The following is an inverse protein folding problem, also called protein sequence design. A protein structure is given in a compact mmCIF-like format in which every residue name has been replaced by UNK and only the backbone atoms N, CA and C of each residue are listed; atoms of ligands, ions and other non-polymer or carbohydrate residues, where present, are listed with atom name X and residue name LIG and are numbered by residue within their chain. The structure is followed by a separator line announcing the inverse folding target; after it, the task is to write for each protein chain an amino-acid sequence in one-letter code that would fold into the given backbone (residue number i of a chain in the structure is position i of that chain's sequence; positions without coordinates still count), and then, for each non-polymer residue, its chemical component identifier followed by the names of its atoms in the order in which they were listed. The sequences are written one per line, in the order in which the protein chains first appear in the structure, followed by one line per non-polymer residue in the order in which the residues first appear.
data_IF_101757588525
#
_entry.id   IF_101757588525
#
_cell.length_a   1.000
_cell.length_b   1.000
_cell.length_c   1.000
_cell.angle_alpha   90.00
_cell.angle_beta   90.00
_cell.angle_gamma   90.00
#
_symmetry.space_group_name_H-M   'P 1'
#
loop_
_entity.id
_entity.type
_entity.pdbx_description
1 polymer ?
#
# COMPACT_ATOMS: atom_id res chain seq x y z
N UNK A 1 22.09 3.13 -3.60
CA UNK A 1 21.06 3.98 -4.11
C UNK A 1 21.78 4.99 -5.32
N UNK A 2 20.75 5.14 -5.90
CA UNK A 2 20.66 6.21 -7.56
C UNK A 2 19.74 7.25 -7.15
N UNK A 3 20.75 8.21 -7.59
CA UNK A 3 19.84 10.04 -6.92
C UNK A 3 19.98 10.69 -8.66
N UNK A 4 20.02 9.68 -9.65
CA UNK A 4 20.19 10.46 -11.03
C UNK A 4 18.40 11.08 -11.59
N UNK A 5 17.66 10.91 -10.70
CA UNK A 5 16.44 10.99 -10.89
C UNK A 5 16.03 11.96 -10.00
N UNK A 6 16.50 12.53 -9.18
CA UNK A 6 16.50 12.98 -7.44
C UNK A 6 16.27 12.76 -6.43
N UNK A 7 16.54 13.78 -5.14
CA UNK A 7 17.25 13.14 -4.07
C UNK A 7 16.24 12.11 -3.45
N UNK A 8 17.35 11.65 -2.30
CA UNK A 8 17.79 10.48 -1.38
C UNK A 8 17.30 10.99 -0.23
N UNK A 9 16.22 11.03 0.69
CA UNK A 9 16.54 11.41 2.21
C UNK A 9 16.46 10.33 2.90
N UNK A 10 17.12 10.13 4.04
CA UNK A 10 16.93 8.84 5.03
C UNK A 10 17.30 9.30 6.29
N UNK A 11 15.74 9.35 7.18
CA UNK A 11 15.64 10.25 8.61
C UNK A 11 16.49 9.58 9.24
N UNK A 12 16.32 10.20 10.60
CA UNK A 12 17.45 9.81 11.75
C UNK A 12 16.76 8.64 12.53
N UNK A 13 17.71 7.91 12.77
CA UNK A 13 17.63 6.60 13.35
C UNK A 13 16.54 5.29 12.35
N UNK A 14 17.00 5.73 11.21
CA UNK A 14 16.45 4.63 9.64
C UNK A 14 17.55 3.88 9.70
N UNK A 15 17.06 2.50 9.00
CA UNK A 15 17.52 1.48 8.51
C UNK A 15 17.60 1.38 7.26
N UNK A 16 18.48 1.37 6.11
CA UNK A 16 18.57 0.12 4.51
C UNK A 16 19.19 -0.74 5.06
N UNK A 17 18.80 -2.20 5.24
CA UNK A 17 19.59 -3.46 5.24
C UNK A 17 19.76 -3.93 3.59
N UNK A 18 20.54 -4.86 3.94
CA UNK A 18 21.29 -5.41 2.84
C UNK A 18 20.82 -5.80 1.36
N UNK A 19 21.98 -5.01 0.30
CA UNK A 19 21.19 -5.60 -1.37
C UNK A 19 19.83 -4.85 -1.74
N UNK A 20 19.02 -3.98 -0.78
CA UNK A 20 18.48 -2.98 -1.03
C UNK A 20 18.96 -1.88 -2.32
N UNK A 21 17.91 -2.02 -3.46
CA UNK A 21 18.09 -0.76 -4.18
C UNK A 21 17.11 0.40 -3.99
N UNK A 22 17.33 1.29 -4.26
CA UNK A 22 16.61 2.99 -3.98
C UNK A 22 16.84 3.82 -5.13
N UNK A 23 16.12 4.38 -5.93
CA UNK A 23 16.30 5.09 -6.65
C UNK A 23 15.06 6.16 -6.38
N UNK A 24 16.15 7.74 -6.31
CA UNK A 24 15.59 9.00 -5.95
C UNK A 24 14.44 9.51 -6.96
N UNK A 25 13.48 10.69 -7.12
CA UNK A 25 13.06 10.88 -5.56
C UNK A 25 12.73 9.98 -4.44
N UNK A 26 13.43 9.91 -3.26
CA UNK A 26 13.25 8.85 -1.89
C UNK A 26 13.16 9.70 -0.99
N UNK A 27 11.90 9.03 0.14
CA UNK A 27 12.24 9.90 1.02
C UNK A 27 12.02 8.66 2.08
N UNK A 28 12.79 8.65 3.28
CA UNK A 28 12.34 7.58 4.55
C UNK A 28 12.55 8.01 5.76
N UNK A 29 11.06 8.41 6.34
CA UNK A 29 11.29 9.29 7.49
C UNK A 29 12.25 8.29 8.85
N UNK A 30 12.13 9.28 9.98
CA UNK A 30 12.68 8.75 11.23
C UNK A 30 12.29 7.20 11.58
N UNK A 31 13.10 6.70 12.05
CA UNK A 31 13.03 5.60 12.71
C UNK A 31 12.39 4.10 11.80
N UNK A 32 12.50 4.08 10.49
CA UNK A 32 11.81 3.30 9.81
C UNK A 32 13.14 2.64 9.07
N UNK A 33 12.50 1.25 8.66
CA UNK A 33 13.15 0.06 7.85
C UNK A 33 12.80 0.28 6.13
N UNK A 34 14.15 -0.23 5.85
CA UNK A 34 14.20 -0.78 4.16
C UNK A 34 14.47 -2.02 4.32
N UNK A 35 13.77 -3.18 3.98
CA UNK A 35 14.17 -4.64 4.62
C UNK A 35 14.92 -5.09 3.35
N UNK A 36 15.63 -6.37 3.95
CA UNK A 36 16.67 -6.56 3.03
C UNK A 36 15.91 -7.23 1.18
N UNK A 37 16.86 -6.57 0.59
CA UNK A 37 16.84 -7.12 -0.79
C UNK A 37 15.46 -6.04 -1.39
N UNK A 38 14.98 -5.14 -0.98
CA UNK A 38 14.07 -4.36 -1.41
C UNK A 38 14.22 -3.26 -2.46
N UNK A 39 13.52 -3.42 -3.81
CA UNK A 39 13.75 -2.30 -4.51
C UNK A 39 12.41 -1.47 -4.90
N UNK A 40 13.09 -0.34 -4.30
CA UNK A 40 12.17 1.10 -3.98
C UNK A 40 12.29 1.48 -5.19
N UNK A 41 11.82 2.23 -6.01
CA UNK A 41 11.06 3.17 -7.27
C UNK A 41 10.88 4.81 -6.78
N UNK A 42 11.17 5.42 -7.83
CA UNK A 42 10.88 6.81 -7.44
C UNK A 42 9.90 7.59 -7.10
N UNK A 43 9.21 8.04 -6.58
CA UNK A 43 8.32 8.97 -6.12
C UNK A 43 7.81 8.65 -4.73
N UNK A 44 8.32 7.29 -3.99
CA UNK A 44 7.91 6.82 -2.72
C UNK A 44 8.51 7.64 -1.87
N UNK A 45 7.70 7.91 -0.47
CA UNK A 45 7.91 7.89 1.04
C UNK A 45 7.38 7.01 1.84
N UNK A 46 8.62 6.86 2.78
CA UNK A 46 8.25 5.98 3.84
C UNK A 46 8.42 6.67 4.66
N UNK A 47 6.55 7.01 5.74
CA UNK A 47 6.48 7.80 6.95
C UNK A 47 7.18 6.83 8.00
N UNK A 48 7.20 7.58 9.01
CA UNK A 48 8.14 7.03 10.47
C UNK A 48 7.87 6.09 11.09
N UNK A 49 8.58 5.55 11.46
CA UNK A 49 8.05 3.92 12.81
C UNK A 49 7.61 2.66 11.64
N UNK A 50 8.02 2.96 10.50
CA UNK A 50 7.45 1.61 9.14
C UNK A 50 8.38 1.02 8.72
N UNK A 51 8.26 0.26 8.42
CA UNK A 51 8.57 -1.29 7.53
C UNK A 51 8.19 -1.58 6.10
N UNK A 52 9.54 -1.65 4.93
CA UNK A 52 8.57 -1.43 3.76
C UNK A 52 10.21 -2.24 3.22
N UNK A 53 9.55 -3.68 2.67
CA UNK A 53 10.26 -4.70 1.71
C UNK A 53 9.47 -5.11 0.33
N UNK A 54 10.32 -5.50 -0.59
CA UNK A 54 9.89 -6.22 -1.84
C UNK A 54 9.86 -5.09 -2.86
N UNK A 55 8.74 -4.70 -3.85
CA UNK A 55 9.03 -3.95 -4.65
C UNK A 55 7.76 -2.79 -4.33
N UNK A 56 8.47 -1.41 -4.27
CA UNK A 56 7.45 -0.76 -4.14
C UNK A 56 7.66 0.75 -5.01
N UNK A 57 6.75 1.45 -5.68
CA UNK A 57 7.14 2.54 -6.73
C UNK A 57 5.70 3.66 -6.73
N UNK A 58 6.66 4.96 -6.65
CA UNK A 58 5.75 6.25 -6.36
C UNK A 58 4.55 5.63 -5.62
N UNK A 59 4.97 5.66 -4.60
CA UNK A 59 4.12 5.62 -3.22
C UNK A 59 4.18 5.82 -2.28
N UNK A 60 3.38 6.54 -1.15
CA UNK A 60 3.17 7.19 0.29
C UNK A 60 2.91 6.16 0.79
N UNK A 61 3.78 5.48 2.31
CA UNK A 61 3.12 4.79 3.12
C UNK A 61 3.15 5.83 4.48
N UNK A 62 2.23 5.94 5.10
CA UNK A 62 1.91 6.41 6.02
C UNK A 62 3.10 6.18 7.68
N UNK A 63 2.70 6.34 8.64
CA UNK A 63 3.67 6.28 9.70
C UNK A 63 2.94 4.89 10.48
N UNK A 64 3.80 4.08 10.83
CA UNK A 64 3.56 2.77 11.74
C UNK A 64 2.70 2.06 10.92
N UNK A 65 3.22 1.75 10.14
CA UNK A 65 2.84 1.15 8.99
C UNK A 65 3.73 -0.06 8.47
N UNK A 66 3.42 -1.43 8.32
CA UNK A 66 4.28 -2.21 7.26
C UNK A 66 4.32 -3.12 6.09
N UNK A 67 4.90 -2.56 5.01
CA UNK A 67 4.69 -3.47 4.14
C UNK A 67 6.25 -4.20 3.95
N UNK A 68 6.38 -5.16 5.14
CA UNK A 68 7.65 -5.88 5.04
C UNK A 68 7.90 -7.14 4.21
N UNK A 69 6.89 -7.09 3.41
CA UNK A 69 7.71 -8.45 2.74
C UNK A 69 7.84 -8.53 1.34
N UNK A 70 8.00 -9.17 0.90
CA UNK A 70 7.70 -8.90 -0.76
C UNK A 70 6.40 -8.84 -1.30
N UNK A 71 5.98 -8.91 -2.77
CA UNK A 71 4.89 -8.46 -3.20
C UNK A 71 5.01 -6.82 -3.78
N UNK A 72 4.16 -6.72 -4.70
CA UNK A 72 4.41 -5.27 -4.96
C UNK A 72 3.24 -4.32 -4.96
N UNK A 73 3.68 -3.40 -4.64
CA UNK A 73 2.65 -2.03 -4.51
C UNK A 73 3.04 -0.70 -5.33
N UNK A 74 1.84 -0.13 -6.18
CA UNK A 74 2.70 0.61 -6.97
C UNK A 74 1.69 1.70 -6.95
N UNK A 75 1.90 3.13 -6.93
CA UNK A 75 1.12 4.22 -7.52
C UNK A 75 -0.09 4.07 -6.41
N UNK A 76 0.55 4.09 -4.94
CA UNK A 76 -0.50 3.50 -3.48
C UNK A 76 -0.29 4.76 -2.75
N UNK A 77 -1.63 4.58 -1.76
CA UNK A 77 -1.17 5.38 -0.49
C UNK A 77 -1.80 4.56 0.62
N UNK A 78 -0.88 4.61 1.62
CA UNK A 78 -0.90 3.50 2.61
C UNK A 78 -1.63 4.07 4.09
N UNK A 79 -2.46 4.24 4.61
CA UNK A 79 -3.01 5.00 5.76
C UNK A 79 -2.07 4.62 6.75
N UNK A 80 -2.02 5.21 8.19
CA UNK A 80 -1.40 4.89 8.99
C UNK A 80 -1.54 3.70 9.99
N UNK A 81 -0.59 3.02 10.58
CA UNK A 81 -1.28 1.18 11.31
C UNK A 81 -1.57 0.52 10.80
N UNK A 82 -1.58 0.87 9.60
CA UNK A 82 -1.76 -0.49 8.50
C UNK A 82 -0.56 -1.55 8.42
N UNK A 83 -1.22 -2.56 7.81
CA UNK A 83 -0.37 -4.05 7.64
C UNK A 83 -0.73 -4.49 6.66
N UNK A 84 0.12 -4.99 5.65
CA UNK A 84 0.01 -5.68 4.11
C UNK A 84 0.78 -7.16 4.56
N UNK A 85 0.11 -7.96 4.34
CA UNK A 85 0.70 -9.48 4.72
C UNK A 85 1.65 -9.75 3.29
N UNK A 86 2.60 -11.08 4.14
CA UNK A 86 3.51 -11.76 2.97
C UNK A 86 2.83 -11.48 1.35
N UNK A 87 3.71 -11.68 0.54
CA UNK A 87 2.89 -11.41 -1.22
C UNK A 87 1.70 -10.47 -1.02
N UNK A 88 1.45 -9.56 -0.60
CA UNK A 88 0.61 -8.92 -0.88
C UNK A 88 1.01 -7.75 -2.42
N UNK A 89 -0.10 -8.09 -3.23
CA UNK A 89 0.19 -7.63 -4.60
C UNK A 89 -1.04 -6.14 -5.05
N UNK A 90 -0.84 -5.52 -5.52
CA UNK A 90 -1.40 -4.19 -5.84
C UNK A 90 -1.55 -3.96 -7.47
N UNK A 91 -2.44 -4.41 -8.30
CA UNK A 91 -2.15 -3.81 -9.72
C UNK A 91 -2.68 -2.24 -10.11
N UNK A 92 -1.99 -1.54 -10.70
CA UNK A 92 -1.85 -0.37 -10.77
C UNK A 92 -2.02 0.59 -12.23
N UNK A 93 -2.38 -0.63 -13.05
CA UNK A 93 -2.20 -0.23 -14.06
C UNK A 93 -3.48 -1.28 -14.74
N UNK A 94 -4.65 -1.35 -15.20
CA UNK A 94 -5.46 -2.08 -16.17
C UNK A 94 -4.78 -2.01 -17.43
N UNK A 95 -5.46 -3.55 -17.25
CA UNK A 95 -4.67 -4.28 -18.77
C UNK A 95 -5.71 -4.01 -20.18
N UNK A 96 -6.56 -3.11 -19.83
CA UNK A 96 -7.04 -2.38 -21.19
C UNK A 96 -6.51 -1.02 -21.35
N UNK A 97 -5.74 -0.47 -20.69
CA UNK A 97 -4.95 1.23 -20.49
C UNK A 97 -5.65 2.33 -20.23
N UNK A 98 -6.87 1.58 -19.59
CA UNK A 98 -8.18 2.49 -19.48
C UNK A 98 -8.22 3.60 -18.13
N UNK A 99 -8.41 4.49 -18.23
CA UNK A 99 -8.15 5.40 -16.79
C UNK A 99 -8.64 4.79 -15.70
N UNK A 100 -8.37 4.76 -14.52
CA UNK A 100 -8.93 4.14 -13.44
C UNK A 100 -9.92 4.88 -13.08
N UNK A 101 -10.41 4.03 -12.23
CA UNK A 101 -12.15 4.71 -11.24
C UNK A 101 -11.42 4.47 -9.83
N UNK A 102 -11.46 5.19 -8.91
CA UNK A 102 -11.42 5.25 -7.48
C UNK A 102 -12.97 5.37 -6.98
N UNK A 103 -12.98 4.51 -6.11
CA UNK A 103 -14.50 5.11 -5.25
C UNK A 103 -14.31 6.33 -4.25
N UNK A 104 -15.37 7.82 -4.47
CA UNK A 104 -15.62 8.60 -4.05
C UNK A 104 -16.76 8.52 -2.89
N UNK A 105 -16.11 8.54 -1.66
CA UNK A 105 -17.25 8.73 -0.76
C UNK A 105 -18.08 9.70 -0.56
N UNK A 106 -17.55 11.07 -1.46
CA UNK A 106 -18.57 12.67 -1.44
C UNK A 106 -19.67 11.95 -2.60
N UNK A 107 -19.24 11.48 -3.62
CA UNK A 107 -19.99 11.02 -4.65
C UNK A 107 -21.08 9.47 -4.45
N UNK A 108 -20.45 9.05 -3.48
CA UNK A 108 -21.25 7.91 -3.01
C UNK A 108 -20.99 6.84 -4.33
N UNK A 109 -20.33 6.98 -5.43
CA UNK A 109 -20.16 6.18 -6.40
C UNK A 109 -17.95 6.20 -6.96
N UNK A 110 -18.28 5.06 -8.20
CA UNK A 110 -17.11 5.27 -8.92
C UNK A 110 -16.67 6.28 -9.39
N UNK A 111 -15.07 7.38 -9.44
CA UNK A 111 -15.18 8.35 -10.22
C UNK A 111 -13.74 8.36 -10.95
N UNK A 112 -13.58 8.89 -12.46
CA UNK A 112 -12.62 8.65 -12.92
C UNK A 112 -11.72 10.06 -12.67
N UNK A 113 -10.22 9.28 -12.51
CA UNK A 113 -9.39 9.72 -11.39
C UNK A 113 -8.52 10.69 -13.13
N UNK A 114 -8.78 10.56 -14.12
CA UNK A 114 -7.77 10.95 -15.10
C UNK A 114 -6.47 10.23 -15.09
N UNK A 115 -6.00 9.26 -14.32
CA UNK A 115 -5.23 8.98 -14.23
C UNK A 115 -4.78 7.25 -15.08
N UNK A 116 -4.27 6.80 -15.87
CA UNK A 116 -3.57 5.61 -16.37
C UNK A 116 -2.81 4.43 -14.94
N UNK A 117 -2.23 5.38 -13.81
CA UNK A 117 -1.30 4.42 -13.31
C UNK A 117 -2.17 4.58 -11.71
N UNK A 118 -2.70 3.81 -10.79
CA UNK A 118 -3.04 4.26 -9.59
C UNK A 118 -3.33 3.11 -9.45
N UNK A 119 -2.82 2.29 -7.85
CA UNK A 119 -2.91 1.50 -7.26
C UNK A 119 -3.97 1.65 -5.94
N UNK A 120 -3.37 0.96 -5.01
CA UNK A 120 -4.16 0.53 -3.78
C UNK A 120 -4.64 2.31 -2.93
N UNK A 121 -5.48 2.54 -2.63
CA UNK A 121 -6.24 3.83 -1.40
C UNK A 121 -6.70 2.90 0.36
N UNK A 122 -5.61 2.93 0.65
CA UNK A 122 -6.07 1.90 2.19
C UNK A 122 -6.31 3.47 3.49
N UNK A 123 -7.04 3.15 3.75
CA UNK A 123 -7.42 3.47 5.12
C UNK A 123 -6.77 3.22 6.26
N UNK A 124 -6.62 4.15 7.75
CA UNK A 124 -5.43 3.95 8.60
C UNK A 124 -6.70 2.44 9.67
N UNK A 125 -5.19 1.63 9.91
CA UNK A 125 -5.88 0.85 10.84
C UNK A 125 -6.10 -0.58 9.90
N UNK A 126 -5.89 -0.83 8.75
CA UNK A 126 -5.79 -1.66 7.82
C UNK A 126 -5.26 -2.41 7.68
N UNK A 127 -5.73 -3.88 7.21
CA UNK A 127 -4.91 -4.61 6.97
C UNK A 127 -5.07 -5.71 6.18
N UNK A 128 -4.00 -6.61 5.41
CA UNK A 128 -4.19 -7.48 4.32
C UNK A 128 -3.28 -8.99 4.90
N UNK A 129 -4.05 -10.00 5.01
CA UNK A 129 -3.77 -11.42 5.04
C UNK A 129 -2.11 -11.30 3.85
N UNK A 130 -1.76 -12.25 4.51
CA UNK A 130 -0.97 -13.56 3.03
C UNK A 130 -1.45 -13.43 1.95
N UNK A 131 -0.47 -13.13 1.05
CA UNK A 131 -1.35 -13.31 -0.34
C UNK A 131 -2.49 -13.05 -1.32
N UNK A 132 -2.57 -11.58 -0.30
CA UNK A 132 -3.62 -10.58 -1.16
C UNK A 132 -3.46 -10.06 -2.07
N UNK A 133 -4.47 -10.23 -3.19
CA UNK A 133 -4.93 -9.50 -4.16
C UNK A 133 -5.78 -8.35 -4.52
N UNK A 134 -4.79 -7.04 -4.94
CA UNK A 134 -5.83 -5.85 -4.87
C UNK A 134 -5.90 -5.35 -6.01
N UNK A 135 -6.39 -5.06 -6.97
CA UNK A 135 -7.15 -4.44 -8.12
C UNK A 135 -6.79 -3.14 -8.46
N UNK A 136 -6.89 -2.71 -9.40
CA UNK A 136 -6.33 -1.63 -10.02
C UNK A 136 -7.74 0.05 -9.50
N UNK A 137 -7.05 0.98 -8.77
CA UNK A 137 -7.67 1.51 -7.99
C UNK A 137 -8.94 0.62 -7.15
N UNK A 138 -8.08 -0.03 -6.65
CA UNK A 138 -8.82 0.05 -4.66
C UNK A 138 -8.99 0.68 -3.78
N UNK A 139 -10.39 0.73 -3.43
CA UNK A 139 -10.28 1.79 -2.09
C UNK A 139 -10.85 0.78 -0.79
N UNK A 140 -9.73 0.71 0.04
CA UNK A 140 -9.88 -0.03 1.52
C UNK A 140 -10.08 1.32 2.71
N UNK A 141 -11.40 1.19 3.16
CA UNK A 141 -12.08 2.14 4.40
C UNK A 141 -10.74 1.67 5.38
N UNK A 142 -11.35 2.44 6.44
CA UNK A 142 -10.37 2.44 7.70
C UNK A 142 -10.76 1.13 8.53
N UNK A 143 -9.80 0.82 9.03
CA UNK A 143 -10.11 -0.69 10.02
C UNK A 143 -10.65 -1.86 9.53
N UNK A 144 -10.18 -1.97 8.24
CA UNK A 144 -10.48 -3.24 7.75
C UNK A 144 -9.61 -4.55 7.44
N UNK A 145 -10.11 -6.05 7.99
CA UNK A 145 -9.17 -6.55 7.94
C UNK A 145 -10.15 -7.39 6.44
N UNK A 146 -8.55 -7.66 5.68
CA UNK A 146 -9.08 -7.86 4.33
C UNK A 146 -8.01 -9.32 3.97
N UNK A 147 -8.69 -10.69 3.56
CA UNK A 147 -8.11 -11.94 3.55
C UNK A 147 -8.97 -12.75 2.41
N UNK A 148 -8.48 -13.79 2.09
CA UNK A 148 -8.73 -14.93 0.90
C UNK A 148 -8.20 -14.87 -0.23
N UNK A 149 -8.23 -16.14 -1.20
CA UNK A 149 -8.25 -16.00 -2.49
C UNK A 149 -9.02 -15.16 -3.27
N UNK A 150 -7.94 -14.87 -4.69
CA UNK A 150 -8.56 -13.98 -5.43
C UNK A 150 -8.28 -12.66 -5.52
N UNK A 151 -8.87 -11.98 -6.59
CA UNK A 151 -9.07 -10.44 -6.41
C UNK A 151 -9.81 -9.77 -5.69
N UNK A 152 -9.44 -8.83 -4.72
CA UNK A 152 -10.37 -8.20 -4.32
C UNK A 152 -11.31 -7.65 -4.58
N UNK A 153 -12.34 -6.53 -3.98
CA UNK A 153 -13.61 -5.61 -4.66
C UNK A 153 -12.63 -4.65 -5.04
N UNK A 154 -13.10 -3.80 -5.62
CA UNK A 154 -12.40 -2.31 -5.98
C UNK A 154 -12.71 -1.40 -4.91
N UNK A 155 -13.69 -1.60 -3.98
CA UNK A 155 -14.33 -1.12 -2.78
C UNK A 155 -13.94 -1.48 -1.81
N UNK A 156 -13.86 -1.55 -0.54
CA UNK A 156 -14.05 -2.02 0.37
C UNK A 156 -14.15 -1.22 1.71
N UNK A 157 -15.56 -1.17 2.28
CA UNK A 157 -16.17 0.11 3.14
C UNK A 157 -14.97 -0.57 4.33
N UNK A 158 -15.37 0.64 5.51
CA UNK A 158 -14.26 1.06 6.80
C UNK A 158 -14.96 -0.12 7.33
N UNK A 159 -14.15 -0.47 8.50
CA UNK A 159 -14.90 -1.30 9.37
C UNK A 159 -15.66 -3.03 9.09
N UNK A 160 -14.90 -3.54 7.52
CA UNK A 160 -15.32 -4.76 7.07
C UNK A 160 -14.20 -5.96 7.29
N UNK A 161 -14.69 -7.16 7.74
CA UNK A 161 -13.67 -8.56 7.57
C UNK A 161 -14.08 -9.39 7.00
N UNK A 162 -13.25 -9.82 5.93
CA UNK A 162 -13.74 -10.62 5.07
C UNK A 162 -12.58 -10.17 3.46
N UNK A 163 -12.97 -10.64 2.58
CA UNK A 163 -12.52 -10.59 1.34
C UNK A 163 -13.83 -11.15 -0.20
N UNK A 164 -13.24 -11.69 -0.69
CA UNK A 164 -14.04 -12.11 -2.07
C UNK A 164 -14.83 -12.58 -1.66
N UNK A 165 -15.05 -13.66 -0.94
CA UNK A 165 -16.40 -14.53 -0.61
C UNK A 165 -17.12 -13.78 0.19
N UNK A 166 -17.12 -12.58 0.82
CA UNK A 166 -18.40 -11.81 1.11
C UNK A 166 -17.18 -11.31 2.59
N UNK A 167 -18.13 -9.59 2.65
CA UNK A 167 -17.69 -9.13 3.60
C UNK A 167 -18.56 -9.17 4.62
N UNK A 168 -18.05 -9.17 6.27
CA UNK A 168 -19.14 -9.07 7.66
C UNK A 168 -18.43 -8.08 8.43
N UNK A 169 -19.84 -7.03 8.93
CA UNK A 169 -19.09 -6.21 9.83
C UNK A 169 -17.85 -6.63 10.59
N UNK A 170 -16.48 -5.60 11.11
CA UNK A 170 -15.87 -5.67 12.11
C UNK A 170 -15.83 -6.14 13.63
N UNK A 171 -15.43 -7.18 14.09
CA UNK A 171 -16.18 -7.28 15.53
C UNK A 171 -14.66 -6.90 16.59
N UNK A 172 -14.99 -5.48 16.93
CA UNK A 172 -13.76 -4.91 17.55
C UNK A 172 -13.34 -5.18 19.31
N UNK A 173 -14.20 -6.59 19.31
CA UNK A 173 -13.96 -7.70 20.60
C UNK A 173 -13.24 -8.42 20.56
N UNK A 174 -12.57 -8.68 19.21
CA UNK A 174 -11.79 -9.96 19.08
C UNK A 174 -10.52 -9.20 18.73
N UNK A 175 -10.22 -8.01 18.57
CA UNK A 175 -9.05 -7.79 18.27
C UNK A 175 -8.09 -6.48 18.93
N UNK A 176 -8.56 -7.00 20.32
CA UNK A 176 -8.27 -5.82 21.04
C UNK A 176 -7.32 -7.09 21.97
#
# INVERSE_FOLDING_TARGET
LNTTDGPIYIGKDSHVMEGSKIRGPFALCNNSTIKMDAKIYSGTTVGPYSKVGGEVSNSVIFGYSNKGHDGFLGNSVIGEWCNLGADTNTSNLKNTYDFVRLWSYDANTFVSTGLQFCGLIMGDHSKSGINTMFNTGTVVGVSSNIYGAGFQRNFIPSFMWGGVSGLKPFNFKKSV
#
